data_IF_633884642404
#
_entry.id   IF_633884642404
#
_cell.length_a   1.000
_cell.length_b   1.000
_cell.length_c   1.000
_cell.angle_alpha   90.00
_cell.angle_beta   90.00
_cell.angle_gamma   90.00
#
_symmetry.space_group_name_H-M   'P 1'
#
loop_
_entity.id
_entity.type
_entity.pdbx_description
1 polymer ?
#
# COMPACT_ATOMS: atom_id res chain seq x y z
N UNK A 1 35.47 7.98 47.94
CA UNK A 1 34.68 7.91 46.94
C UNK A 1 33.85 9.11 46.78
N UNK A 2 34.56 9.91 45.61
CA UNK A 2 33.81 11.10 45.60
C UNK A 2 32.95 11.68 44.47
N UNK A 3 32.28 12.19 45.37
CA UNK A 3 30.37 12.65 44.39
C UNK A 3 31.15 13.09 43.11
N UNK A 4 31.94 13.40 42.43
CA UNK A 4 32.59 13.23 41.24
C UNK A 4 32.81 11.53 40.55
N UNK A 5 32.76 10.78 41.45
CA UNK A 5 33.22 9.83 40.19
C UNK A 5 31.63 8.66 40.12
N UNK A 6 30.72 9.44 41.10
CA UNK A 6 29.57 8.79 40.67
C UNK A 6 28.82 9.25 39.49
N UNK A 7 29.16 10.83 38.74
CA UNK A 7 28.57 11.69 37.55
C UNK A 7 29.44 11.23 36.36
N UNK A 8 30.59 10.41 36.41
CA UNK A 8 31.11 9.57 35.28
C UNK A 8 30.57 8.63 34.95
N UNK A 9 29.60 7.65 35.60
CA UNK A 9 28.98 6.71 35.28
C UNK A 9 27.82 6.81 34.37
N UNK A 10 27.61 7.97 33.86
CA UNK A 10 25.89 8.39 33.30
C UNK A 10 26.47 8.75 31.66
N UNK A 11 27.59 9.21 31.26
CA UNK A 11 27.99 9.34 29.87
C UNK A 11 28.66 8.53 29.01
N UNK A 12 28.73 7.72 29.32
CA UNK A 12 29.27 6.22 28.14
C UNK A 12 28.81 5.63 26.49
N UNK A 13 27.93 6.92 26.01
CA UNK A 13 27.48 6.23 24.54
C UNK A 13 28.33 6.38 23.59
N UNK A 14 29.40 6.33 24.37
CA UNK A 14 30.95 7.04 23.35
C UNK A 14 30.87 6.48 21.75
N UNK A 15 30.18 5.31 21.67
CA UNK A 15 30.51 4.94 19.75
C UNK A 15 29.16 4.15 19.45
N UNK A 16 27.89 4.81 19.60
CA UNK A 16 27.00 4.69 18.30
C UNK A 16 27.05 5.93 17.22
N UNK A 17 27.22 5.99 16.44
CA UNK A 17 27.08 6.90 15.42
C UNK A 17 25.81 7.88 16.05
N UNK A 18 26.44 9.09 16.22
CA UNK A 18 24.73 9.86 16.57
C UNK A 18 24.10 9.93 15.43
N UNK A 19 22.94 9.53 15.42
CA UNK A 19 21.73 9.52 14.42
C UNK A 19 21.65 11.15 14.31
N UNK A 20 22.00 11.52 12.81
CA UNK A 20 21.74 12.80 12.68
C UNK A 20 20.71 13.55 12.63
N UNK A 21 19.62 12.84 12.67
CA UNK A 21 18.27 13.38 12.84
C UNK A 21 18.12 13.82 14.11
N UNK A 22 17.24 15.15 14.21
CA UNK A 22 16.79 15.81 15.31
C UNK A 22 14.91 15.13 15.87
N UNK A 23 15.12 15.07 16.97
CA UNK A 23 13.51 14.52 16.99
C UNK A 23 12.03 15.31 16.29
N UNK A 24 12.43 16.33 15.79
CA UNK A 24 11.62 17.22 14.89
C UNK A 24 11.65 16.65 12.92
N UNK A 25 12.97 16.08 12.80
CA UNK A 25 13.39 16.07 11.54
C UNK A 25 12.53 14.21 11.41
N UNK A 26 12.23 13.62 12.54
CA UNK A 26 11.80 11.99 12.87
C UNK A 26 10.76 12.68 12.62
N UNK A 27 9.63 13.42 13.12
CA UNK A 27 8.17 13.54 12.88
C UNK A 27 8.13 13.73 11.51
N UNK A 28 8.99 14.74 10.47
CA UNK A 28 8.50 14.86 9.63
C UNK A 28 8.78 13.88 8.85
N UNK A 29 9.74 12.88 8.86
CA UNK A 29 10.20 11.73 7.82
C UNK A 29 8.81 10.67 8.23
N UNK A 30 8.68 10.27 9.25
CA UNK A 30 7.63 9.46 10.06
C UNK A 30 5.78 9.85 9.46
N UNK A 31 5.84 11.57 9.01
CA UNK A 31 4.91 12.15 8.37
C UNK A 31 4.49 11.69 7.06
N UNK A 32 5.87 11.68 6.49
CA UNK A 32 5.93 11.21 5.15
C UNK A 32 5.92 10.22 4.60
N UNK A 33 6.18 9.11 5.82
CA UNK A 33 5.92 7.39 5.60
C UNK A 33 4.30 7.25 5.47
N UNK A 34 3.79 7.57 6.56
CA UNK A 34 2.44 7.51 7.08
C UNK A 34 1.61 7.89 5.99
N UNK A 35 1.68 9.20 5.24
CA UNK A 35 0.83 9.66 4.20
C UNK A 35 1.25 9.10 2.65
N UNK A 36 2.16 8.47 2.45
CA UNK A 36 2.80 7.64 1.35
C UNK A 36 2.27 6.34 1.53
N UNK A 37 1.89 5.71 2.76
CA UNK A 37 1.23 4.54 2.80
C UNK A 37 -0.17 4.38 3.34
N UNK A 38 -0.74 5.72 3.33
CA UNK A 38 -2.53 6.21 3.35
C UNK A 38 -2.78 6.21 1.72
N UNK A 39 -1.73 6.86 1.51
CA UNK A 39 -1.91 7.37 -0.50
C UNK A 39 -1.62 5.46 -1.06
N UNK A 40 -1.01 5.05 -1.08
CA UNK A 40 -1.11 3.52 -1.80
C UNK A 40 -2.11 2.40 -1.51
N UNK A 41 -2.39 2.66 0.21
CA UNK A 41 -3.79 1.97 0.64
C UNK A 41 -5.27 2.99 0.08
N UNK A 42 -5.32 3.77 -0.47
CA UNK A 42 -6.40 4.38 -0.88
C UNK A 42 -7.74 3.49 -1.96
N UNK A 43 -8.87 3.61 -0.97
CA UNK A 43 -9.67 2.50 -1.67
C UNK A 43 -10.27 3.00 -2.76
N UNK A 44 -9.37 4.55 -3.14
CA UNK A 44 -10.43 5.23 -4.27
C UNK A 44 -9.75 4.22 -5.74
N UNK A 45 -8.72 4.03 -5.50
CA UNK A 45 -7.96 3.40 -6.88
C UNK A 45 -8.69 2.15 -6.91
N UNK A 46 -9.14 1.37 -6.57
CA UNK A 46 -9.68 0.07 -6.38
C UNK A 46 -10.93 0.47 -6.94
N UNK A 47 -11.87 1.32 -6.27
CA UNK A 47 -13.02 1.65 -7.01
C UNK A 47 -13.10 2.24 -8.43
N UNK A 48 -12.17 3.55 -8.66
CA UNK A 48 -12.02 3.49 -9.89
C UNK A 48 -11.72 2.70 -10.59
N UNK A 49 -11.10 1.75 -10.73
CA UNK A 49 -10.79 0.77 -11.56
C UNK A 49 -11.62 -0.12 -11.54
N UNK A 50 -12.33 -0.62 -10.82
CA UNK A 50 -13.94 -1.51 -11.00
C UNK A 50 -15.11 -0.41 -11.78
N UNK A 51 -15.05 0.58 -11.78
CA UNK A 51 -15.75 1.39 -12.27
C UNK A 51 -15.53 1.47 -13.27
N UNK A 52 -14.32 2.14 -14.28
CA UNK A 52 -13.80 1.64 -15.23
C UNK A 52 -14.26 0.49 -15.90
N UNK A 53 -13.91 -0.93 -15.62
CA UNK A 53 -14.47 -2.35 -16.30
C UNK A 53 -15.93 -2.51 -16.00
N UNK A 54 -16.59 -1.76 -14.93
CA UNK A 54 -17.63 -2.43 -15.62
C UNK A 54 -18.87 -1.39 -16.53
N UNK A 55 -18.16 -0.04 -16.54
CA UNK A 55 -18.65 0.72 -17.78
C UNK A 55 -17.89 0.42 -19.09
N UNK A 56 -17.01 -0.71 -19.42
CA UNK A 56 -16.43 -0.83 -20.09
C UNK A 56 -16.99 -2.15 -20.96
N UNK A 57 -17.68 -3.31 -19.86
CA UNK A 57 -18.13 -4.43 -20.33
C UNK A 57 -19.32 -3.64 -20.51
N UNK A 58 -20.23 -2.73 -20.46
CA UNK A 58 -21.58 -2.09 -20.40
C UNK A 58 -21.48 -1.66 -22.01
N UNK A 59 -20.18 -1.12 -22.50
CA UNK A 59 -20.29 -0.52 -23.72
C UNK A 59 -20.24 -1.77 -24.93
N UNK A 60 -19.37 -3.12 -24.72
CA UNK A 60 -19.51 -4.05 -25.08
C UNK A 60 -20.65 -4.71 -25.37
N UNK A 61 -21.62 -4.91 -24.19
CA UNK A 61 -23.26 -5.71 -24.69
C UNK A 61 -23.95 -4.88 -25.22
N UNK A 62 -23.54 -3.69 -25.54
CA UNK A 62 -24.28 -2.16 -26.19
C UNK A 62 -23.91 -2.78 -27.79
N UNK A 63 -22.59 -2.81 -27.65
CA UNK A 63 -22.37 -3.01 -29.54
C UNK A 63 -22.80 -4.24 -29.78
N UNK A 64 -22.81 -5.32 -28.78
CA UNK A 64 -23.17 -6.99 -29.11
C UNK A 64 -24.69 -6.67 -29.43
N UNK A 65 -25.50 -5.80 -28.79
CA UNK A 65 -27.38 -5.78 -29.18
C UNK A 65 -27.19 -4.64 -30.12
N UNK A 66 -26.26 -3.58 -30.41
CA UNK A 66 -26.41 -2.61 -32.05
C UNK A 66 -26.32 -3.74 -33.12
N UNK A 67 -25.34 -4.75 -33.16
CA UNK A 67 -24.99 -5.41 -34.40
C UNK A 67 -26.16 -6.43 -34.60
N UNK A 68 -26.84 -6.76 -33.54
CA UNK A 68 -27.78 -7.96 -33.64
C UNK A 68 -28.95 -7.56 -34.35
N UNK A 69 -29.09 -5.72 -34.36
CA UNK A 69 -30.13 -5.29 -34.66
C UNK A 69 -29.82 -4.79 -35.87
N UNK A 70 -28.87 -4.58 -36.72
CA UNK A 70 -28.74 -4.18 -37.70
C UNK A 70 -28.99 -5.12 -38.90
N UNK A 71 -29.38 -4.65 -39.85
CA UNK A 71 -29.63 -5.82 -41.13
C UNK A 71 -28.36 -5.71 -41.90
N UNK A 72 -27.37 -6.23 -41.53
CA UNK A 72 -26.29 -6.90 -42.62
C UNK A 72 -26.38 -7.95 -42.55
N UNK A 73 -25.54 -8.58 -43.66
CA UNK A 73 -25.34 -9.84 -44.08
C UNK A 73 -25.15 -10.48 -43.50
N UNK A 74 -25.49 -12.42 -42.90
CA UNK A 74 -25.37 -12.70 -42.06
C UNK A 74 -23.89 -12.92 -41.62
N UNK A 75 -22.86 -13.44 -42.97
CA UNK A 75 -21.69 -14.29 -42.92
C UNK A 75 -21.01 -12.87 -42.07
N UNK A 76 -21.68 -11.75 -41.99
CA UNK A 76 -19.87 -10.65 -41.49
C UNK A 76 -20.84 -10.70 -39.76
N UNK A 77 -22.52 -10.85 -39.64
CA UNK A 77 -23.00 -10.42 -38.35
C UNK A 77 -21.95 -11.98 -37.46
N UNK A 78 -22.13 -13.49 -37.84
CA UNK A 78 -21.40 -14.50 -37.25
C UNK A 78 -19.91 -14.27 -36.94
N UNK A 79 -18.99 -13.71 -37.95
CA UNK A 79 -18.07 -13.22 -37.59
C UNK A 79 -18.09 -11.99 -36.87
N UNK A 80 -18.83 -11.13 -36.65
CA UNK A 80 -18.29 -9.88 -35.69
C UNK A 80 -18.82 -10.18 -34.12
N UNK A 81 -20.01 -11.19 -34.21
CA UNK A 81 -20.24 -11.74 -32.85
C UNK A 81 -19.16 -12.98 -32.17
N UNK A 82 -18.80 -13.59 -33.52
CA UNK A 82 -17.83 -14.92 -32.76
C UNK A 82 -16.06 -14.10 -31.90
N UNK A 83 -16.04 -12.78 -33.01
CA UNK A 83 -15.05 -12.18 -32.54
C UNK A 83 -15.18 -11.40 -31.20
N UNK A 84 -16.22 -10.78 -30.70
CA UNK A 84 -16.85 -10.37 -30.06
C UNK A 84 -16.95 -11.24 -28.16
N UNK A 85 -17.33 -11.99 -28.72
CA UNK A 85 -17.48 -13.55 -27.90
C UNK A 85 -16.32 -13.96 -27.03
N UNK A 86 -15.09 -13.86 -27.99
CA UNK A 86 -13.36 -14.23 -27.84
C UNK A 86 -12.97 -13.05 -27.04
N UNK A 87 -13.47 -11.80 -27.27
CA UNK A 87 -13.03 -10.86 -26.15
C UNK A 87 -13.31 -10.76 -25.12
N UNK A 88 -14.89 -10.74 -25.04
CA UNK A 88 -15.63 -11.18 -23.36
C UNK A 88 -14.84 -12.29 -22.88
N UNK A 89 -14.82 -13.02 -23.41
CA UNK A 89 -13.81 -14.73 -22.72
C UNK A 89 -12.54 -14.02 -22.58
N UNK A 90 -11.94 -13.44 -23.14
CA UNK A 90 -10.12 -13.03 -22.25
C UNK A 90 -10.39 -11.63 -21.42
N UNK A 91 -11.42 -10.56 -21.38
CA UNK A 91 -11.42 -9.67 -20.55
C UNK A 91 -12.17 -10.57 -19.32
N UNK A 92 -13.25 -11.76 -19.20
CA UNK A 92 -13.56 -12.19 -18.06
C UNK A 92 -12.17 -12.87 -17.54
N UNK A 93 -11.47 -13.71 -18.05
CA UNK A 93 -10.45 -14.24 -17.55
C UNK A 93 -9.49 -12.89 -16.65
N UNK A 94 -9.12 -12.08 -17.23
CA UNK A 94 -8.16 -10.59 -16.89
C UNK A 94 -9.01 -10.05 -15.54
N UNK A 95 -10.42 -10.13 -15.52
CA UNK A 95 -11.24 -9.63 -14.41
C UNK A 95 -10.84 -10.45 -13.32
N UNK A 96 -11.58 -11.83 -13.70
CA UNK A 96 -11.08 -13.23 -12.74
C UNK A 96 -9.93 -13.33 -11.95
N UNK A 97 -8.76 -13.11 -12.59
CA UNK A 97 -7.17 -12.56 -12.33
C UNK A 97 -7.00 -11.42 -11.19
N UNK A 98 -7.90 -10.19 -11.52
CA UNK A 98 -8.02 -9.48 -10.83
C UNK A 98 -8.67 -9.38 -9.77
N UNK A 99 -9.47 -10.09 -9.74
CA UNK A 99 -10.94 -10.25 -8.77
C UNK A 99 -9.87 -11.08 -7.57
N UNK A 100 -9.17 -12.22 -7.90
CA UNK A 100 -8.60 -13.16 -7.06
C UNK A 100 -6.98 -12.51 -6.05
N UNK A 101 -6.60 -11.47 -7.09
CA UNK A 101 -5.81 -10.27 -6.50
C UNK A 101 -6.01 -9.48 -5.79
N UNK A 102 -7.54 -8.83 -6.06
CA UNK A 102 -8.19 -7.72 -4.89
C UNK A 102 -8.55 -8.84 -3.76
N UNK A 103 -8.90 -10.08 -4.00
CA UNK A 103 -8.97 -10.74 -2.42
C UNK A 103 -7.65 -10.65 -1.73
N UNK A 104 -6.97 -11.35 -2.43
CA UNK A 104 -5.25 -11.29 -1.54
C UNK A 104 -4.86 -10.05 -1.05
N UNK A 105 -5.28 -8.75 -1.97
CA UNK A 105 -4.88 -7.24 -1.13
C UNK A 105 -5.58 -7.33 -0.32
N UNK A 106 -7.13 -7.63 -0.10
CA UNK A 106 -7.87 -7.02 0.84
C UNK A 106 -7.88 -7.84 2.13
N UNK A 107 -7.35 -9.15 1.94
CA UNK A 107 -7.79 -10.03 3.26
C UNK A 107 -6.11 -10.43 3.61
N UNK A 108 -4.90 -10.28 2.70
CA UNK A 108 -3.51 -10.42 3.32
C UNK A 108 -2.70 -9.12 3.34
N UNK A 109 -2.89 -8.53 2.38
CA UNK A 109 -2.09 -7.12 2.31
C UNK A 109 -2.60 -6.07 3.45
N UNK A 110 -3.75 -5.70 2.91
CA UNK A 110 -4.42 -4.80 4.16
C UNK A 110 -4.55 -4.38 5.68
N UNK A 111 -4.78 -5.87 6.62
CA UNK A 111 -4.72 -5.88 7.76
C UNK A 111 -3.13 -5.84 8.06
N UNK A 112 -2.36 -6.03 7.23
CA UNK A 112 -0.50 -5.78 7.43
C UNK A 112 -0.39 -4.79 7.67
N UNK A 113 -0.83 -3.96 6.47
CA UNK A 113 -0.15 -2.44 6.41
C UNK A 113 -0.78 -1.79 7.07
N UNK A 114 -1.90 -1.94 7.76
CA UNK A 114 -2.81 -1.06 8.99
C UNK A 114 -2.53 -1.15 9.98
N UNK A 115 -1.58 -2.30 10.00
CA UNK A 115 -1.10 -2.38 11.51
C UNK A 115 -0.36 -2.39 11.25
N UNK A 116 1.06 -1.83 10.39
CA UNK A 116 2.43 -1.10 10.30
C UNK A 116 1.73 0.59 10.44
N UNK A 117 0.47 1.22 9.60
CA UNK A 117 0.38 2.67 9.89
C UNK A 117 0.29 3.00 11.13
N UNK A 118 -0.33 1.86 12.08
CA UNK A 118 -0.81 2.34 13.30
C UNK A 118 0.46 2.34 13.70
N UNK A 119 1.57 1.49 13.61
CA UNK A 119 2.93 1.50 14.48
C UNK A 119 3.52 2.36 14.31
N UNK A 120 3.43 3.25 13.28
CA UNK A 120 4.05 4.65 12.57
C UNK A 120 3.51 5.30 13.12
N UNK A 121 2.18 5.74 13.40
CA UNK A 121 1.56 6.65 14.11
C UNK A 121 1.63 6.72 15.64
N UNK A 122 1.82 5.57 16.82
CA UNK A 122 2.10 5.87 17.92
C UNK A 122 3.73 5.80 17.76
N UNK A 123 4.68 5.81 17.16
CA UNK A 123 6.22 6.23 17.12
C UNK A 123 6.06 7.79 17.23
N UNK A 124 5.33 8.52 15.67
CA UNK A 124 5.38 9.73 15.75
C UNK A 124 4.68 10.42 17.09
N UNK A 125 3.59 9.52 17.11
CA UNK A 125 3.28 10.35 18.91
C UNK A 125 3.78 10.41 20.15
N UNK A 126 4.64 9.19 20.13
CA UNK A 126 5.66 9.30 21.32
C UNK A 126 6.89 10.21 21.20
N UNK A 127 7.15 10.65 19.57
CA UNK A 127 8.09 11.95 19.59
C UNK A 127 7.64 13.11 20.32
N UNK A 128 6.11 13.36 19.32
CA UNK A 128 5.82 14.50 19.40
C UNK A 128 5.29 14.71 20.91
N UNK A 129 4.63 13.85 22.10
CA UNK A 129 4.61 13.94 23.53
C UNK A 129 5.57 13.73 23.62
N UNK A 130 7.13 13.91 23.65
CA UNK A 130 8.41 13.88 24.16
C UNK A 130 8.35 12.93 25.16
N UNK A 131 7.68 11.55 24.62
CA UNK A 131 7.58 10.23 25.54
C UNK A 131 8.95 9.96 25.53
N UNK A 132 9.63 10.01 23.89
CA UNK A 132 10.71 9.47 23.03
C UNK A 132 11.85 10.81 22.67
N UNK A 133 12.26 10.98 23.40
CA UNK A 133 13.48 12.50 22.94
C UNK A 133 14.71 11.87 22.23
N UNK A 134 15.61 10.56 23.01
CA UNK A 134 16.66 10.38 22.38
C UNK A 134 16.62 9.42 20.88
N UNK A 135 17.35 10.47 19.68
CA UNK A 135 17.00 10.32 18.69
C UNK A 135 17.60 9.06 18.09
N UNK A 136 18.26 8.17 18.86
CA UNK A 136 18.82 6.87 18.49
C UNK A 136 17.91 5.51 18.96
N UNK A 137 17.33 6.22 19.53
CA UNK A 137 16.38 4.63 20.24
C UNK A 137 14.99 4.99 19.46
N UNK A 138 14.87 6.00 18.58
CA UNK A 138 13.70 6.37 17.48
C UNK A 138 14.22 5.45 16.53
N UNK A 139 15.30 5.92 16.02
CA UNK A 139 16.39 4.74 14.85
C UNK A 139 15.85 3.91 14.74
N UNK A 140 16.17 3.00 16.36
CA UNK A 140 15.90 1.61 16.62
C UNK A 140 14.75 1.19 16.34
N UNK A 141 13.65 1.79 16.96
CA UNK A 141 12.34 1.24 17.12
C UNK A 141 11.83 1.62 15.29
N UNK A 142 12.13 2.38 14.76
CA UNK A 142 11.53 2.43 13.51
C UNK A 142 12.55 1.41 12.48
N UNK A 143 13.54 1.29 12.53
CA UNK A 143 14.52 -0.16 12.02
C UNK A 143 13.50 -1.17 12.46
N UNK A 144 13.53 -1.42 13.73
CA UNK A 144 12.73 -2.45 14.03
C UNK A 144 11.49 -2.71 13.57
N UNK A 145 10.69 -1.64 13.39
CA UNK A 145 9.08 -1.96 12.55
C UNK A 145 9.52 -2.20 11.11
N UNK A 146 10.75 -1.52 10.50
CA UNK A 146 10.97 -1.95 9.14
C UNK A 146 11.55 -3.01 8.71
N UNK A 147 12.62 -4.27 9.66
CA UNK A 147 12.91 -5.14 9.45
C UNK A 147 11.96 -6.38 9.58
N UNK A 148 11.11 -5.48 10.85
CA UNK A 148 10.12 -6.77 10.54
C UNK A 148 9.01 -6.61 9.80
N UNK A 149 8.59 -5.07 8.97
CA UNK A 149 7.88 -5.22 7.97
C UNK A 149 7.88 -6.00 6.43
N UNK A 150 9.68 -5.62 6.59
CA UNK A 150 10.58 -5.91 5.51
C UNK A 150 10.75 -7.72 5.32
N UNK A 151 10.50 -8.15 5.93
CA UNK A 151 10.65 -10.02 5.91
C UNK A 151 8.91 -10.33 5.36
N UNK A 152 7.97 -9.73 5.98
CA UNK A 152 6.97 -9.68 5.40
C UNK A 152 6.62 -9.70 3.95
N UNK A 153 7.59 -8.41 3.12
CA UNK A 153 6.98 -8.00 1.92
C UNK A 153 7.97 -8.99 0.73
N UNK A 154 8.84 -9.50 1.37
CA UNK A 154 9.40 -10.57 0.42
C UNK A 154 8.86 -11.68 -0.07
N UNK A 155 7.61 -12.01 0.61
CA UNK A 155 6.84 -13.25 -0.33
C UNK A 155 6.49 -12.60 -1.39
N UNK A 156 7.43 -12.46 -2.70
CA UNK A 156 6.43 -12.56 -4.29
C UNK A 156 6.04 -13.68 -4.38
#
# INVERSE_FOLDING_TARGET
MSWEDMREQNNDDSNEENCPLTPSDWVMLLSGEINSEDSRNSINNIVSTVALLVVFALSLISIMLAVRTTNLPDANINHILSVLRNSIYIIGVICMGYFVYMIDFVFRRRPKVQKNGEKLKNLREDVISGRLTNSNKIREKWEDMNKNGLKDQKVE
#
